data_IF_031007311996
#
_entry.id   IF_031007311996
#
_cell.length_a   1.000
_cell.length_b   1.000
_cell.length_c   1.000
_cell.angle_alpha   90.00
_cell.angle_beta   90.00
_cell.angle_gamma   90.00
#
_symmetry.space_group_name_H-M   'P 1'
#
loop_
_entity.id
_entity.type
_entity.pdbx_description
1 polymer ?
#
# COMPACT_ATOMS: atom_id res chain seq x y z
N UNK A 1 30.06 20.51 -19.41
CA UNK A 1 28.79 20.64 -18.65
C UNK A 1 27.27 21.33 -19.64
N UNK A 2 26.45 20.76 -19.85
CA UNK A 2 24.99 20.83 -20.16
C UNK A 2 24.11 20.95 -19.24
N UNK A 3 23.55 22.08 -18.96
CA UNK A 3 22.39 22.47 -17.80
C UNK A 3 21.43 21.33 -18.01
N UNK A 4 21.07 20.85 -17.02
CA UNK A 4 19.36 19.83 -16.95
C UNK A 4 18.39 20.41 -17.47
N UNK A 5 17.31 20.17 -18.17
CA UNK A 5 16.30 20.73 -18.11
C UNK A 5 15.00 21.18 -17.76
N UNK A 6 14.76 22.29 -17.59
CA UNK A 6 13.45 22.88 -17.00
C UNK A 6 12.53 22.07 -17.04
N UNK A 7 12.28 22.09 -15.13
CA UNK A 7 10.54 21.64 -15.02
C UNK A 7 9.65 22.91 -15.75
N UNK A 8 8.56 22.35 -16.55
CA UNK A 8 7.74 23.21 -17.33
C UNK A 8 6.72 23.67 -15.84
N UNK A 9 6.65 24.53 -15.47
CA UNK A 9 5.44 24.60 -14.53
C UNK A 9 3.81 24.97 -15.37
N UNK A 10 3.12 24.56 -15.79
CA UNK A 10 1.87 25.37 -16.05
C UNK A 10 1.70 26.79 -15.67
N UNK A 11 0.81 27.31 -16.26
CA UNK A 11 0.72 28.90 -16.47
C UNK A 11 -0.79 28.71 -15.65
N UNK A 12 -0.72 29.44 -14.96
CA UNK A 12 -1.80 30.16 -14.65
C UNK A 12 -2.60 31.54 -14.95
N UNK A 13 -3.81 31.32 -16.21
CA UNK A 13 -4.36 32.55 -15.88
C UNK A 13 -5.33 32.18 -16.95
N UNK A 14 -6.56 32.36 -16.31
CA UNK A 14 -8.02 32.55 -16.65
C UNK A 14 -8.84 33.46 -15.67
N UNK A 15 -9.26 34.51 -15.37
CA UNK A 15 -9.98 35.06 -15.14
C UNK A 15 -11.64 34.85 -15.74
N UNK A 16 -12.63 34.10 -15.21
CA UNK A 16 -13.61 33.83 -15.08
C UNK A 16 -15.03 35.07 -14.32
N UNK A 17 -15.20 36.20 -14.57
CA UNK A 17 -16.15 36.94 -14.09
C UNK A 17 -17.89 36.39 -14.06
N UNK A 18 -17.57 35.95 -12.87
CA UNK A 18 -18.95 35.76 -12.21
C UNK A 18 -20.23 36.75 -11.95
N UNK A 19 -21.20 36.56 -13.15
CA UNK A 19 -22.10 37.62 -12.66
C UNK A 19 -22.71 37.53 -11.57
N UNK A 20 -22.97 38.27 -10.94
CA UNK A 20 -24.03 37.88 -9.44
C UNK A 20 -25.92 38.13 -10.24
N UNK A 21 -26.41 36.98 -10.18
CA UNK A 21 -27.87 37.20 -10.08
C UNK A 21 -28.31 37.90 -8.99
N UNK A 22 -29.14 38.75 -8.74
CA UNK A 22 -29.69 39.26 -7.54
C UNK A 22 -31.18 38.12 -7.55
N UNK A 23 -31.44 38.07 -6.26
CA UNK A 23 -32.00 37.25 -6.00
C UNK A 23 -32.92 38.10 -4.94
N UNK A 24 -34.38 38.13 -4.75
CA UNK A 24 -34.97 39.24 -4.46
C UNK A 24 -35.38 38.89 -3.23
N UNK A 25 -35.71 39.57 -2.16
CA UNK A 25 -35.91 39.32 -0.59
C UNK A 25 -37.18 38.25 -0.08
N UNK A 26 -36.93 37.14 0.01
CA UNK A 26 -37.96 36.04 0.98
C UNK A 26 -38.88 36.92 1.79
N UNK A 27 -40.34 36.85 2.50
CA UNK A 27 -40.95 37.10 3.36
C UNK A 27 -40.97 36.34 4.26
N UNK A 28 -40.71 36.52 5.50
CA UNK A 28 -40.79 35.68 6.84
C UNK A 28 -41.43 34.71 6.81
N UNK A 29 -41.11 33.04 6.96
CA UNK A 29 -42.07 31.63 6.64
C UNK A 29 -41.93 31.95 8.19
N UNK A 30 -43.03 31.87 8.97
CA UNK A 30 -43.15 31.07 10.27
C UNK A 30 -42.05 30.05 10.53
N UNK A 31 -41.35 29.69 11.65
CA UNK A 31 -40.43 28.70 12.17
C UNK A 31 -41.63 27.85 12.38
N UNK A 32 -40.86 26.23 12.16
CA UNK A 32 -41.10 24.80 12.62
C UNK A 32 -40.72 25.07 14.18
N UNK A 33 -41.15 24.80 14.92
CA UNK A 33 -40.84 24.11 16.66
C UNK A 33 -39.42 23.35 16.01
N UNK A 34 -38.67 23.59 17.19
CA UNK A 34 -37.59 22.61 17.27
C UNK A 34 -37.55 21.43 17.43
N UNK A 35 -37.58 20.85 15.98
CA UNK A 35 -37.56 19.45 16.19
C UNK A 35 -35.94 19.26 16.96
N UNK A 36 -36.26 18.50 18.10
CA UNK A 36 -35.19 17.95 19.23
C UNK A 36 -34.46 17.19 18.43
N UNK A 37 -32.50 17.60 18.15
CA UNK A 37 -32.04 15.92 17.23
C UNK A 37 -32.46 14.86 17.32
N UNK A 38 -33.39 14.05 16.91
CA UNK A 38 -33.40 12.48 16.80
C UNK A 38 -32.10 12.02 16.87
N UNK A 39 -32.04 11.30 17.31
CA UNK A 39 -30.24 10.58 18.71
C UNK A 39 -29.95 9.53 17.01
N UNK A 40 -29.63 10.16 15.77
CA UNK A 40 -28.71 9.63 14.95
C UNK A 40 -27.53 8.45 15.34
N UNK A 41 -28.59 7.45 14.62
CA UNK A 41 -28.12 5.95 15.12
C UNK A 41 -26.48 6.02 14.70
N UNK A 42 -25.59 5.75 15.95
CA UNK A 42 -24.01 6.29 15.64
C UNK A 42 -23.68 5.12 14.72
N UNK A 43 -22.62 4.86 13.94
CA UNK A 43 -22.38 3.71 13.08
C UNK A 43 -21.03 3.50 13.52
N UNK A 44 -21.53 1.47 14.42
CA UNK A 44 -20.14 0.92 14.41
C UNK A 44 -19.40 0.82 13.80
N UNK A 45 -18.37 1.30 14.28
CA UNK A 45 -16.71 1.41 13.14
C UNK A 45 -15.82 0.16 13.88
N UNK A 46 -15.88 -0.84 13.31
CA UNK A 46 -14.39 -1.80 13.77
C UNK A 46 -13.30 -1.69 13.33
N UNK A 47 -12.09 -2.05 13.55
CA UNK A 47 -10.83 -2.59 13.61
C UNK A 47 -10.45 -3.43 13.72
N UNK A 48 -9.83 -4.20 12.66
CA UNK A 48 -9.65 -5.39 12.62
C UNK A 48 -8.20 -5.35 12.24
N UNK A 49 -7.48 -5.41 12.98
CA UNK A 49 -5.99 -5.38 12.50
C UNK A 49 -5.05 -5.88 14.22
N UNK A 50 -3.82 -6.67 13.72
CA UNK A 50 -2.93 -6.50 15.03
C UNK A 50 -2.67 -5.68 16.04
N UNK A 51 -2.34 -6.00 16.86
CA UNK A 51 -2.10 -4.99 18.10
C UNK A 51 -0.91 -3.94 17.69
N UNK A 52 -0.02 -4.10 16.94
CA UNK A 52 1.00 -3.40 16.52
C UNK A 52 0.28 -2.04 15.71
N UNK A 53 -0.45 -2.45 14.55
CA UNK A 53 -1.12 -2.01 13.65
C UNK A 53 -2.39 -0.69 14.59
N UNK A 54 -3.39 -1.68 15.34
CA UNK A 54 -4.45 -1.24 15.45
C UNK A 54 -4.21 0.14 16.59
N UNK A 55 -3.20 -0.05 17.23
CA UNK A 55 -2.71 0.66 18.29
C UNK A 55 -1.16 1.77 17.79
N UNK A 56 -1.17 1.87 16.48
CA UNK A 56 0.01 2.74 15.97
C UNK A 56 -0.45 4.00 15.88
N UNK A 57 0.66 4.76 16.11
CA UNK A 57 0.52 6.49 16.35
C UNK A 57 -0.60 6.91 15.23
N UNK A 58 -0.48 6.56 13.87
CA UNK A 58 -1.82 7.09 12.42
C UNK A 58 -2.72 6.43 12.52
N UNK A 59 -2.88 5.40 13.44
CA UNK A 59 -4.32 4.69 13.33
C UNK A 59 -4.89 5.62 14.98
N UNK A 60 -3.91 5.79 16.14
CA UNK A 60 -4.68 6.08 17.11
C UNK A 60 -5.39 8.05 16.60
N UNK A 61 -4.39 8.68 15.24
CA UNK A 61 -4.86 10.07 14.70
C UNK A 61 -6.18 9.94 14.11
N UNK A 62 -6.35 8.32 13.49
CA UNK A 62 -7.45 8.29 12.43
C UNK A 62 -8.60 8.39 13.26
N UNK A 63 -8.42 7.47 14.39
CA UNK A 63 -9.55 7.25 15.50
C UNK A 63 -10.27 8.47 16.03
N UNK A 64 -9.31 9.18 16.54
CA UNK A 64 -9.55 10.07 17.14
C UNK A 64 -10.13 11.50 16.41
N UNK A 65 -9.55 11.09 15.05
CA UNK A 65 -10.70 12.46 14.26
C UNK A 65 -11.95 12.26 14.25
N UNK A 66 -12.28 10.43 14.02
CA UNK A 66 -13.57 10.16 13.58
C UNK A 66 -14.61 10.38 15.16
N UNK A 67 -13.47 10.04 16.25
CA UNK A 67 -14.66 10.15 17.71
C UNK A 67 -15.12 11.69 17.64
N UNK A 68 -14.29 12.43 17.59
CA UNK A 68 -14.43 13.89 17.18
C UNK A 68 -15.53 13.93 16.68
N UNK A 69 -16.28 13.74 15.81
CA UNK A 69 -17.19 13.58 15.07
C UNK A 69 -18.37 13.21 15.51
N UNK A 70 -18.45 12.86 16.78
CA UNK A 70 -19.45 11.91 17.62
C UNK A 70 -20.52 11.18 16.77
N UNK A 71 -20.09 10.69 15.52
CA UNK A 71 -21.29 9.61 14.83
C UNK A 71 -20.66 8.42 14.46
N UNK A 72 -19.36 8.24 15.02
CA UNK A 72 -18.98 6.69 15.28
C UNK A 72 -18.65 6.32 16.74
N UNK A 73 -19.11 4.62 16.91
CA UNK A 73 -18.63 4.04 17.88
C UNK A 73 -17.82 2.88 17.49
N UNK A 74 -16.10 2.84 18.34
CA UNK A 74 -15.35 2.75 17.44
C UNK A 74 -15.25 1.43 18.82
N UNK A 75 -15.13 0.51 17.57
CA UNK A 75 -14.95 -1.64 18.12
C UNK A 75 -13.30 -1.76 17.54
N UNK A 76 -12.17 -1.74 18.75
CA UNK A 76 -11.19 -2.23 17.90
C UNK A 76 -10.76 -3.87 18.97
N UNK A 77 -11.01 -4.63 17.87
CA UNK A 77 -10.78 -6.51 17.75
C UNK A 77 -9.45 -6.55 18.32
N UNK A 78 -10.01 -7.00 20.06
CA UNK A 78 -8.86 -7.63 20.37
C UNK A 78 -7.89 -8.67 19.26
N UNK A 79 -6.26 -8.51 19.73
CA UNK A 79 -4.76 -9.53 18.86
C UNK A 79 -5.72 -11.37 19.17
N UNK A 80 -5.92 -11.07 20.47
CA UNK A 80 -6.05 -12.92 21.00
C UNK A 80 -7.56 -13.01 20.18
N UNK A 81 -8.79 -12.30 20.12
CA UNK A 81 -10.13 -12.69 19.36
C UNK A 81 -9.36 -12.72 18.18
N UNK A 82 -8.71 -12.09 17.22
CA UNK A 82 -8.61 -12.52 16.33
C UNK A 82 -8.00 -13.87 15.93
N UNK A 83 -7.02 -14.09 16.46
CA UNK A 83 -6.06 -15.01 16.33
C UNK A 83 -6.59 -16.35 17.15
N UNK A 84 -7.07 -16.44 18.18
CA UNK A 84 -7.69 -17.78 18.77
C UNK A 84 -9.33 -17.79 18.85
N UNK A 85 -10.19 -16.62 18.72
CA UNK A 85 -11.81 -17.13 19.02
C UNK A 85 -12.20 -17.57 17.79
N UNK A 86 -13.33 -18.64 17.66
CA UNK A 86 -13.87 -18.38 16.83
C UNK A 86 -14.73 -17.32 16.18
N UNK A 87 -14.96 -16.94 14.79
CA UNK A 87 -15.41 -15.98 14.14
C UNK A 87 -17.38 -15.64 14.43
N UNK A 88 -17.67 -17.00 14.92
CA UNK A 88 -18.70 -16.19 15.55
C UNK A 88 -18.97 -15.73 16.99
N UNK A 89 -18.36 -15.38 17.72
CA UNK A 89 -17.94 -14.73 19.05
C UNK A 89 -17.78 -13.60 18.36
N UNK A 90 -17.13 -13.37 17.61
CA UNK A 90 -16.65 -11.70 17.03
C UNK A 90 -18.03 -10.85 17.08
N UNK A 91 -17.57 -10.17 17.37
CA UNK A 91 -18.57 -8.30 17.28
C UNK A 91 -19.87 -9.19 15.85
N UNK A 92 -20.95 -8.77 16.41
CA UNK A 92 -22.02 -8.79 15.16
C UNK A 92 -22.15 -7.72 14.32
N UNK A 93 -22.21 -6.59 15.55
CA UNK A 93 -23.29 -5.21 14.73
C UNK A 93 -21.81 -4.30 14.60
N UNK A 94 -21.04 -4.84 13.99
CA UNK A 94 -19.96 -3.53 12.79
C UNK A 94 -20.80 -3.45 11.02
N UNK A 95 -21.59 -1.97 11.34
CA UNK A 95 -21.62 -1.38 10.14
C UNK A 95 -20.05 -1.22 9.13
N UNK A 96 -19.22 -0.64 9.58
CA UNK A 96 -18.20 -0.28 8.90
C UNK A 96 -16.92 -0.73 9.45
N UNK A 97 -15.93 -2.00 8.72
CA UNK A 97 -15.12 -2.01 8.74
C UNK A 97 -13.16 -1.49 8.13
N UNK A 98 -12.54 -1.26 9.21
CA UNK A 98 -11.33 -1.01 8.69
C UNK A 98 -10.52 -2.35 8.95
N UNK A 99 -9.90 -2.95 8.03
CA UNK A 99 -8.67 -3.93 7.93
C UNK A 99 -7.28 -3.78 7.42
N UNK A 100 -6.11 -4.53 8.20
CA UNK A 100 -5.28 -4.43 7.69
C UNK A 100 -3.85 -5.54 8.10
N UNK A 101 -3.28 -5.74 6.70
CA UNK A 101 -2.68 -6.89 6.71
C UNK A 101 -1.13 -6.31 7.62
N UNK A 102 -0.81 -7.56 8.03
CA UNK A 102 0.42 -7.46 8.67
C UNK A 102 1.18 -9.20 9.11
N UNK A 103 2.22 -8.96 9.18
CA UNK A 103 2.87 -10.57 9.52
C UNK A 103 1.86 -11.22 10.65
N UNK A 104 1.40 -12.41 10.37
CA UNK A 104 0.98 -13.07 11.47
C UNK A 104 -0.77 -12.62 11.32
N UNK A 105 -1.49 -11.77 10.61
CA UNK A 105 -2.27 -11.74 10.53
C UNK A 105 -3.77 -12.39 10.02
N UNK A 106 -4.69 -13.00 10.36
CA UNK A 106 -5.29 -14.20 9.20
C UNK A 106 -6.22 -13.76 8.27
N UNK A 107 -5.62 -13.44 7.38
CA UNK A 107 -6.38 -12.70 6.75
C UNK A 107 -7.56 -13.65 6.11
N UNK A 108 -7.48 -14.81 5.66
CA UNK A 108 -8.62 -16.14 5.51
C UNK A 108 -9.96 -16.09 6.64
N UNK A 109 -9.25 -15.80 8.11
CA UNK A 109 -10.35 -16.00 8.62
C UNK A 109 -11.14 -14.76 8.82
N UNK A 110 -10.17 -13.34 8.84
CA UNK A 110 -11.30 -12.12 8.48
C UNK A 110 -12.16 -12.36 7.24
N UNK A 111 -11.71 -12.85 5.99
CA UNK A 111 -12.63 -13.13 4.85
C UNK A 111 -13.60 -13.83 5.37
N UNK A 112 -13.56 -14.90 6.22
CA UNK A 112 -14.52 -15.12 6.30
C UNK A 112 -15.87 -14.23 7.24
N UNK A 113 -14.92 -13.68 7.99
CA UNK A 113 -15.83 -12.85 9.13
C UNK A 113 -16.69 -12.13 8.58
N UNK A 114 -16.05 -11.54 7.25
CA UNK A 114 -16.54 -10.36 6.51
C UNK A 114 -17.78 -11.05 5.70
N UNK A 115 -18.21 -12.13 5.26
CA UNK A 115 -18.79 -13.05 4.12
C UNK A 115 -19.64 -13.44 5.26
N UNK A 116 -19.85 -13.83 6.61
CA UNK A 116 -20.65 -13.73 7.61
C UNK A 116 -21.20 -12.94 7.86
N UNK A 117 -20.85 -11.40 8.25
CA UNK A 117 -21.67 -10.11 8.57
C UNK A 117 -21.64 -8.98 8.08
N UNK A 118 -21.19 -9.29 6.71
CA UNK A 118 -20.96 -8.22 5.55
C UNK A 118 -21.09 -6.70 5.99
N UNK A 119 -20.33 -5.97 6.53
CA UNK A 119 -19.76 -5.09 7.01
C UNK A 119 -18.91 -4.03 5.78
N UNK A 120 -19.87 -3.19 5.77
CA UNK A 120 -18.77 -2.20 4.89
C UNK A 120 -17.84 -2.21 5.06
N UNK A 121 -16.71 -2.69 3.84
CA UNK A 121 -15.61 -2.47 4.22
C UNK A 121 -14.49 -1.26 3.53
N UNK A 122 -14.27 -0.95 4.25
CA UNK A 122 -12.98 0.60 3.70
C UNK A 122 -12.19 0.01 2.80
N UNK A 123 -11.24 -1.03 3.17
CA UNK A 123 -10.43 -1.44 2.11
C UNK A 123 -10.90 -3.14 2.34
N UNK A 124 -10.84 -3.69 0.71
CA UNK A 124 -11.86 -5.01 0.77
C UNK A 124 -10.32 -5.87 1.73
N UNK A 125 -11.25 -7.13 1.90
CA UNK A 125 -10.12 -7.90 2.61
C UNK A 125 -9.20 -9.13 1.43
N UNK A 126 -10.09 -9.64 0.88
CA UNK A 126 -9.29 -10.09 -0.12
C UNK A 126 -8.41 -9.77 -1.40
N UNK A 127 -8.88 -8.61 -1.64
CA UNK A 127 -7.52 -8.13 -2.49
C UNK A 127 -6.14 -7.94 -1.93
N UNK A 128 -6.38 -7.46 -0.31
CA UNK A 128 -4.82 -7.54 0.06
C UNK A 128 -3.81 -8.91 0.01
N UNK A 129 -4.73 -9.92 0.11
CA UNK A 129 -3.46 -10.89 -0.45
C UNK A 129 -2.79 -10.75 -2.26
N UNK A 130 -3.75 -10.06 -2.74
CA UNK A 130 -2.27 -9.77 -3.94
C UNK A 130 -1.52 -9.04 -4.01
N UNK A 131 -1.67 -8.19 -2.92
CA UNK A 131 -0.18 -7.17 -2.44
C UNK A 131 0.75 -7.49 -1.91
N UNK A 132 0.93 -8.88 -0.97
CA UNK A 132 1.60 -9.85 -0.79
C UNK A 132 3.11 -9.85 -2.00
N UNK A 133 2.86 -10.19 -2.83
CA UNK A 133 3.29 -10.91 -4.02
C UNK A 133 3.28 -9.55 -5.06
N UNK A 134 4.70 -8.76 -5.45
CA UNK A 134 5.05 -7.70 -6.22
C UNK A 134 4.48 -8.53 -7.59
N UNK A 135 5.22 -9.74 -8.08
CA UNK A 135 4.60 -9.85 -9.16
C UNK A 135 2.94 -10.65 -9.30
N UNK A 136 2.45 -10.32 -8.75
CA UNK A 136 0.56 -10.39 -8.68
C UNK A 136 0.56 -8.89 -9.24
N UNK A 137 1.29 -7.88 -8.49
CA UNK A 137 0.66 -6.45 -8.34
C UNK A 137 0.84 -6.19 -10.10
N UNK A 138 2.35 -6.10 -10.68
CA UNK A 138 2.54 -5.80 -11.82
C UNK A 138 1.57 -6.52 -12.82
N UNK A 139 1.24 -7.94 -12.81
CA UNK A 139 0.61 -8.45 -13.60
C UNK A 139 -0.88 -8.10 -13.24
N UNK A 140 -1.20 -7.27 -12.58
CA UNK A 140 -2.91 -6.77 -12.29
C UNK A 140 -2.73 -5.06 -13.31
N UNK A 141 -1.34 -4.58 -12.71
CA UNK A 141 -1.43 -2.97 -13.57
C UNK A 141 -1.03 -3.64 -14.69
N UNK A 142 -0.42 -4.68 -15.50
CA UNK A 142 -0.24 -4.93 -17.13
C UNK A 142 -1.30 -4.83 -17.75
N UNK A 143 -2.09 -5.94 -16.82
CA UNK A 143 -3.67 -6.65 -17.39
C UNK A 143 -4.31 -5.39 -17.41
N UNK A 144 -4.93 -4.47 -17.10
CA UNK A 144 -5.61 -3.62 -16.55
C UNK A 144 -4.73 -2.41 -17.52
N UNK A 145 -3.45 -2.22 -18.47
CA UNK A 145 -3.24 -0.95 -19.15
C UNK A 145 -2.81 0.16 -18.17
N UNK A 146 -2.81 -0.38 -17.06
CA UNK A 146 -2.14 1.13 -15.68
C UNK A 146 -0.38 0.84 -16.34
N UNK A 147 0.12 2.90 -16.54
CA UNK A 147 1.60 2.24 -16.46
C UNK A 147 2.30 1.86 -15.80
N UNK A 148 3.41 0.94 -16.10
CA UNK A 148 4.18 0.69 -14.55
C UNK A 148 5.54 0.68 -15.51
N UNK A 149 6.98 0.92 -14.34
CA UNK A 149 8.68 0.78 -14.61
C UNK A 149 8.40 -0.58 -15.36
N UNK A 150 9.05 -0.75 -16.21
CA UNK A 150 9.23 -2.17 -16.58
C UNK A 150 9.90 -3.46 -15.73
N UNK A 151 9.78 -4.23 -15.79
CA UNK A 151 10.14 -4.79 -14.84
C UNK A 151 10.17 -6.40 -15.41
N UNK A 152 11.76 -6.93 -14.56
CA UNK A 152 11.72 -8.64 -14.84
C UNK A 152 11.87 -9.43 -13.57
N UNK A 153 11.06 -10.73 -13.49
CA UNK A 153 11.66 -11.39 -12.43
C UNK A 153 12.43 -12.47 -12.37
N UNK A 154 13.43 -12.51 -11.35
CA UNK A 154 14.47 -13.57 -11.11
C UNK A 154 14.07 -14.30 -9.89
N UNK A 155 12.86 -15.31 -10.55
CA UNK A 155 12.19 -16.58 -9.66
C UNK A 155 13.87 -17.82 -9.54
N UNK A 156 13.68 -18.11 -8.37
CA UNK A 156 14.41 -19.05 -7.60
C UNK A 156 13.84 -20.04 -6.80
N UNK A 157 14.02 -21.37 -6.62
CA UNK A 157 13.98 -21.95 -5.95
C UNK A 157 13.91 -21.76 -3.96
N UNK A 158 13.07 -21.63 -3.06
CA UNK A 158 13.08 -21.38 -1.91
C UNK A 158 13.73 -22.26 -1.33
N UNK A 159 14.15 -23.34 -1.68
CA UNK A 159 15.18 -24.38 -0.68
C UNK A 159 16.27 -24.50 -1.52
N UNK A 160 16.58 -24.55 -3.18
CA UNK A 160 17.70 -24.70 -3.96
C UNK A 160 18.43 -23.88 -4.26
N UNK A 161 17.74 -22.25 -4.04
CA UNK A 161 17.95 -21.33 -5.06
C UNK A 161 18.70 -21.17 -6.37
N UNK A 162 17.89 -21.89 -7.06
CA UNK A 162 18.24 -22.48 -8.24
C UNK A 162 17.02 -21.58 -9.29
N UNK A 163 17.51 -21.57 -10.72
CA UNK A 163 17.05 -20.08 -11.03
C UNK A 163 15.71 -21.00 -11.91
N UNK A 164 14.54 -20.14 -11.58
CA UNK A 164 12.92 -20.86 -12.28
C UNK A 164 12.76 -19.94 -13.61
N UNK A 165 11.67 -20.40 -14.31
CA UNK A 165 10.78 -19.89 -15.26
C UNK A 165 11.69 -19.30 -15.84
N UNK A 166 11.89 -18.03 -16.66
CA UNK A 166 12.51 -17.50 -17.74
C UNK A 166 13.76 -16.76 -17.40
N UNK A 167 13.67 -16.98 -16.09
CA UNK A 167 15.32 -17.01 -15.45
C UNK A 167 16.28 -18.23 -15.65
N UNK A 168 15.44 -19.64 -15.34
CA UNK A 168 16.01 -20.50 -15.76
C UNK A 168 16.28 -20.87 -17.38
N UNK A 169 15.54 -20.30 -18.04
CA UNK A 169 16.01 -20.59 -19.37
C UNK A 169 17.17 -19.88 -19.82
N UNK A 170 16.96 -18.39 -19.53
CA UNK A 170 18.32 -17.35 -19.87
C UNK A 170 18.44 -16.46 -18.71
N UNK A 171 19.87 -16.21 -18.02
CA UNK A 171 20.33 -15.07 -17.23
C UNK A 171 21.26 -15.05 -17.23
N UNK A 172 21.98 -13.37 -17.70
CA UNK A 172 22.58 -13.27 -17.85
C UNK A 172 23.15 -11.67 -16.89
N UNK A 173 24.60 -11.68 -16.34
CA UNK A 173 24.46 -10.61 -15.36
C UNK A 173 26.15 -10.20 -15.99
N UNK A 174 25.89 -8.47 -16.38
CA UNK A 174 27.07 -7.96 -16.75
C UNK A 174 26.92 -6.60 -16.04
N UNK A 175 27.97 -5.70 -16.06
CA UNK A 175 28.63 -4.33 -14.77
C UNK A 175 27.25 -3.72 -15.07
N UNK A 176 27.31 -3.52 -16.07
CA UNK A 176 25.71 -2.60 -15.94
C UNK A 176 24.56 -2.62 -16.75
N UNK A 177 24.39 -4.33 -16.72
CA UNK A 177 22.81 -4.72 -17.05
C UNK A 177 22.79 -6.39 -16.54
N UNK A 178 21.58 -6.66 -16.77
CA UNK A 178 21.08 -7.79 -16.52
C UNK A 178 20.14 -8.40 -17.91
N UNK A 179 20.47 -9.61 -18.21
CA UNK A 179 19.54 -10.20 -19.23
C UNK A 179 18.75 -10.87 -18.32
N UNK A 180 17.09 -11.03 -18.66
CA UNK A 180 15.73 -12.44 -18.06
C UNK A 180 14.96 -12.96 -19.22
N UNK A 181 15.45 -14.04 -19.31
CA UNK A 181 14.60 -14.35 -20.62
C UNK A 181 15.06 -13.63 -21.99
N UNK A 182 14.48 -13.19 -22.63
CA UNK A 182 14.55 -12.07 -23.62
C UNK A 182 14.50 -10.84 -23.18
N UNK A 183 14.46 -10.16 -21.68
CA UNK A 183 14.28 -9.04 -21.42
C UNK A 183 15.20 -8.14 -20.91
N UNK A 184 16.20 -7.58 -21.31
CA UNK A 184 17.80 -6.81 -21.22
C UNK A 184 17.23 -5.51 -20.19
N UNK A 185 17.98 -5.26 -18.42
CA UNK A 185 17.33 -4.02 -17.89
C UNK A 185 18.90 -3.64 -17.40
N UNK A 186 18.70 -2.30 -18.25
CA UNK A 186 20.12 -1.66 -17.73
C UNK A 186 20.34 -1.06 -16.61
N UNK A 187 20.97 -0.63 -15.62
CA UNK A 187 21.67 0.17 -14.83
C UNK A 187 21.57 2.01 -14.64
N UNK A 188 20.78 2.87 -14.05
CA UNK A 188 20.09 2.53 -13.28
C UNK A 188 18.68 1.48 -13.02
N UNK A 189 19.04 0.13 -11.89
CA UNK A 189 17.30 -0.51 -11.83
C UNK A 189 17.21 -0.86 -10.24
N UNK A 190 16.32 -0.99 -9.98
CA UNK A 190 15.69 -1.45 -8.79
C UNK A 190 15.31 -2.55 -8.36
N UNK A 191 16.13 -3.31 -7.45
CA UNK A 191 15.44 -4.81 -7.15
C UNK A 191 14.51 -4.48 -5.41
N UNK A 192 13.93 -5.68 -5.92
CA UNK A 192 12.62 -5.72 -4.83
C UNK A 192 12.46 -7.15 -4.40
N UNK A 193 12.53 -7.24 -3.20
CA UNK A 193 12.16 -8.79 -2.64
C UNK A 193 10.84 -8.93 -3.18
N UNK A 194 10.47 -10.13 -4.20
CA UNK A 194 9.45 -10.66 -4.28
C UNK A 194 7.63 -10.75 -3.54
N UNK A 195 8.03 -11.13 -2.10
CA UNK A 195 7.44 -10.71 -1.09
C UNK A 195 7.20 -9.21 -0.57
N UNK A 196 6.14 -8.71 -1.00
CA UNK A 196 6.03 -7.12 -0.27
C UNK A 196 6.21 -6.92 1.13
N UNK A 197 6.16 -7.57 2.06
CA UNK A 197 6.63 -6.70 3.26
C UNK A 197 8.22 -7.36 3.71
N UNK A 198 8.65 -7.86 2.59
CA UNK A 198 10.05 -7.51 2.89
C UNK A 198 10.66 -6.41 1.90
N UNK A 199 11.61 -5.10 3.06
CA UNK A 199 11.55 -3.83 3.40
C UNK A 199 13.19 -4.08 2.43
N UNK A 200 13.71 -5.22 2.34
CA UNK A 200 14.94 -5.15 1.75
C UNK A 200 15.21 -4.92 -0.24
N UNK A 201 15.49 -3.63 -0.53
CA UNK A 201 15.23 -3.03 -1.59
C UNK A 201 16.56 -2.48 -2.00
N UNK A 202 17.55 -2.89 -3.01
CA UNK A 202 18.81 -2.47 -3.76
C UNK A 202 18.48 -1.53 -4.75
N UNK A 203 18.77 -0.39 -5.20
CA UNK A 203 19.49 0.31 -6.15
C UNK A 203 20.80 -0.05 -6.64
N UNK A 204 21.02 -0.52 -7.65
CA UNK A 204 22.00 -0.69 -8.65
C UNK A 204 22.52 0.62 -9.45
N UNK A 205 23.47 1.15 -9.04
CA UNK A 205 24.23 1.88 -9.92
C UNK A 205 25.09 1.61 -11.40
N UNK A 206 24.67 2.33 -12.59
CA UNK A 206 25.43 2.34 -13.59
C UNK A 206 27.10 2.84 -13.42
N UNK A 207 27.89 2.48 -13.68
CA UNK A 207 29.38 1.81 -13.92
C UNK A 207 29.87 3.17 -14.37
N UNK A 208 29.45 3.90 -15.27
CA UNK A 208 29.52 5.47 -15.47
C UNK A 208 29.52 6.67 -14.35
N UNK A 209 28.68 6.25 -13.20
CA UNK A 209 28.48 7.41 -12.35
C UNK A 209 28.44 6.56 -11.16
N UNK A 210 30.24 5.99 -11.43
CA UNK A 210 30.81 5.12 -10.27
C UNK A 210 29.84 3.96 -9.64
N UNK A 211 28.96 3.45 -10.25
CA UNK A 211 28.72 2.33 -9.71
C UNK A 211 28.36 1.96 -8.24
N UNK A 212 28.13 0.82 -7.77
CA UNK A 212 27.77 0.49 -6.33
C UNK A 212 25.94 0.26 -6.35
N UNK A 213 25.86 -0.13 -4.74
CA UNK A 213 24.58 -0.81 -4.79
C UNK A 213 24.19 0.37 -3.33
N UNK A 214 22.77 1.22 -3.73
CA UNK A 214 22.54 1.49 -1.91
C UNK A 214 21.22 0.68 -2.02
N UNK A 215 20.96 0.15 -0.69
CA UNK A 215 20.48 -0.10 0.01
C UNK A 215 19.49 0.09 0.60
N UNK A 216 18.20 -0.18 0.61
CA UNK A 216 16.96 0.52 1.56
C UNK A 216 16.36 -0.95 2.36
N UNK A 217 16.07 -0.42 3.29
CA UNK A 217 15.95 -1.13 4.57
C UNK A 217 14.87 -0.61 5.48
N UNK A 218 14.23 -1.57 6.27
CA UNK A 218 13.06 -1.03 7.50
C UNK A 218 13.90 0.09 8.44
N UNK A 219 14.23 0.87 8.98
CA UNK A 219 14.93 2.23 9.87
C UNK A 219 14.96 1.36 10.98
N UNK A 220 16.44 1.58 11.48
CA UNK A 220 16.84 0.47 12.37
C UNK A 220 17.76 1.76 13.18
N UNK A 221 17.21 1.99 14.65
CA UNK A 221 17.77 3.51 14.93
C UNK A 221 17.36 4.52 14.18
N UNK A 222 18.66 5.39 13.31
CA UNK A 222 18.76 6.54 12.58
C UNK A 222 18.74 5.88 11.28
N UNK A 223 19.38 5.32 10.70
CA UNK A 223 19.15 4.84 9.55
C UNK A 223 18.14 3.64 8.86
N UNK A 224 18.09 3.83 7.53
CA UNK A 224 16.69 3.18 6.91
C UNK A 224 17.70 2.94 5.11
N UNK A 225 18.69 3.36 5.00
CA UNK A 225 19.45 3.22 4.02
C UNK A 225 21.19 2.88 4.25
N UNK A 226 21.86 2.14 3.32
CA UNK A 226 23.22 2.45 3.46
C UNK A 226 23.37 2.61 1.73
N UNK A 227 25.16 2.36 1.78
CA UNK A 227 25.72 2.26 0.33
C UNK A 227 26.82 1.94 0.48
N UNK A 228 26.57 0.50 -1.08
CA UNK A 228 28.30 -0.08 -0.53
C UNK A 228 28.92 0.30 -1.97
N UNK A 229 29.80 0.71 -1.96
CA UNK A 229 30.49 1.05 -3.69
C UNK A 229 31.38 -0.07 -4.36
N UNK A 230 31.53 -1.13 -3.32
CA UNK A 230 32.24 -2.26 -4.15
C UNK A 230 30.83 -3.20 -4.20
N UNK A 231 29.76 -3.39 -4.01
CA UNK A 231 28.93 -4.19 -4.28
C UNK A 231 28.24 -4.27 -6.10
N UNK A 232 28.34 -5.21 -6.95
CA UNK A 232 28.35 -5.09 -8.16
C UNK A 232 26.90 -5.74 -8.50
N UNK A 233 26.57 -7.11 -7.96
CA UNK A 233 25.91 -8.46 -8.60
C UNK A 233 24.61 -8.10 -7.77
N UNK A 234 23.56 -8.38 -8.57
CA UNK A 234 22.26 -8.66 -8.11
C UNK A 234 22.31 -10.18 -6.85
N UNK A 235 21.67 -9.81 -6.17
CA UNK A 235 21.27 -10.60 -4.93
C UNK A 235 21.13 -12.19 -5.63
N UNK A 236 21.63 -13.56 -4.96
CA UNK A 236 21.06 -14.97 -5.24
C UNK A 236 20.39 -15.36 -4.36
N UNK A 237 20.10 -15.02 -3.18
CA UNK A 237 19.53 -15.19 -1.49
C UNK A 237 18.09 -15.36 -1.87
N UNK A 238 17.30 -15.24 -2.74
CA UNK A 238 16.17 -15.18 -3.10
C UNK A 238 15.83 -14.76 -4.56
N UNK A 239 14.24 -14.95 -4.61
CA UNK A 239 13.37 -14.35 -6.10
C UNK A 239 12.98 -12.99 -5.68
N UNK A 240 13.86 -12.13 -6.87
CA UNK A 240 13.51 -10.31 -6.94
C UNK A 240 12.93 -10.27 -8.05
N UNK A 241 12.36 -9.04 -8.02
CA UNK A 241 11.33 -8.22 -9.46
C UNK A 241 12.26 -6.84 -9.51
#
# INVERSE_FOLDING_TARGET
PEPLPAVIRPASDASSSVSRVLVPPRSPSIMPSEMSPSSAERVTLGVCAMAKKASSKSMRNILGLLEKTREFDIVIFPEDMILNQPIKEWPSNIDVLITFFSDGFPLQKVERYVELRKPHCINKVGPQRLLQDRRRVYGLLESNGIPHPQAVCVERDPETLELKGAAADNFEEQDDFIVVGNTKVVKPFVEKPVDAEDHNVCIYYHSSTGGGVKRLFRKVGDRSSSFDQEWRHVRKDGSYL
#
